data_IF_790946273531
#
_entry.id   IF_790946273531
#
_cell.length_a   1.000
_cell.length_b   1.000
_cell.length_c   1.000
_cell.angle_alpha   90.00
_cell.angle_beta   90.00
_cell.angle_gamma   90.00
#
_symmetry.space_group_name_H-M   'P 1'
#
loop_
_entity.id
_entity.type
_entity.pdbx_description
1 polymer ?
#
# COMPACT_ATOMS: atom_id res chain seq x y z
N UNK A 1 -16.98 10.63 9.57
CA UNK A 1 -16.66 9.15 8.40
C UNK A 1 -15.30 8.82 8.21
N UNK A 2 -15.51 7.88 9.07
CA UNK A 2 -14.57 6.61 8.40
C UNK A 2 -14.28 6.39 7.65
N UNK A 3 -13.66 6.10 6.36
CA UNK A 3 -13.24 6.20 4.53
C UNK A 3 -13.95 4.90 4.60
N UNK A 4 -14.58 4.57 3.95
CA UNK A 4 -15.26 3.13 3.51
C UNK A 4 -14.10 2.15 3.24
N UNK A 5 -12.66 2.53 2.62
CA UNK A 5 -12.01 2.31 2.21
C UNK A 5 -10.77 1.75 3.03
N UNK A 6 -10.88 2.73 4.37
CA UNK A 6 -10.12 2.11 5.64
C UNK A 6 -10.23 0.95 6.20
N UNK A 7 -11.99 0.91 5.91
CA UNK A 7 -12.46 -0.82 6.73
C UNK A 7 -12.01 -1.66 5.69
N UNK A 8 -12.24 -1.40 4.63
CA UNK A 8 -12.02 -2.28 3.61
C UNK A 8 -10.26 -3.09 4.23
N UNK A 9 -9.23 -2.11 4.26
CA UNK A 9 -8.01 -2.31 4.40
C UNK A 9 -7.95 -2.93 5.84
N UNK A 10 -8.60 -2.68 6.99
CA UNK A 10 -8.28 -3.58 7.98
C UNK A 10 -8.79 -4.71 7.56
N UNK A 11 -10.56 -5.19 6.96
CA UNK A 11 -10.89 -6.86 6.64
C UNK A 11 -9.46 -7.26 5.78
N UNK A 12 -9.15 -6.94 5.09
CA UNK A 12 -7.88 -7.51 4.56
C UNK A 12 -7.16 -7.72 5.20
N UNK A 13 -6.57 -6.95 6.01
CA UNK A 13 -5.22 -7.59 7.31
C UNK A 13 -5.74 -8.40 7.93
N UNK A 14 -6.87 -8.75 8.59
CA UNK A 14 -7.68 -9.53 9.26
C UNK A 14 -7.79 -10.81 8.64
N UNK A 15 -8.06 -10.90 7.33
CA UNK A 15 -8.74 -12.26 7.02
C UNK A 15 -7.32 -12.97 5.74
N UNK A 16 -6.42 -11.80 5.52
CA UNK A 16 -5.40 -12.44 4.60
C UNK A 16 -4.58 -12.65 5.66
N UNK A 17 -4.26 -12.26 6.55
CA UNK A 17 -2.95 -12.32 8.02
C UNK A 17 -1.58 -12.35 7.05
N UNK A 18 -1.08 -11.37 6.60
CA UNK A 18 -0.22 -11.68 5.72
C UNK A 18 0.08 -12.43 4.35
N UNK A 19 -1.15 -13.55 4.21
CA UNK A 19 -1.01 -14.49 2.77
C UNK A 19 -0.76 -13.62 1.21
N UNK A 20 -1.49 -12.44 1.45
CA UNK A 20 -2.00 -12.01 0.21
C UNK A 20 -1.47 -10.55 -0.03
N UNK A 21 -1.87 -10.28 -1.46
CA UNK A 21 -1.04 -8.43 -1.28
C UNK A 21 -2.58 -7.76 -2.03
N UNK A 22 -2.50 -6.58 -1.25
CA UNK A 22 -3.70 -5.42 -2.10
C UNK A 22 -3.65 -4.70 -3.43
N UNK A 23 -3.87 -4.92 -4.14
CA UNK A 23 -4.08 -4.15 -5.55
C UNK A 23 -5.04 -2.83 -5.40
N UNK A 24 -4.49 -1.72 -4.77
CA UNK A 24 -5.71 -0.50 -5.06
C UNK A 24 -5.37 0.35 -6.40
N UNK A 25 -6.75 0.17 -7.16
CA UNK A 25 -6.68 0.59 -8.24
C UNK A 25 -8.10 1.79 -8.63
N UNK A 26 -7.87 3.02 -8.95
CA UNK A 26 -8.84 3.82 -9.72
C UNK A 26 -8.35 5.10 -10.10
N UNK A 27 -8.56 6.19 -10.70
CA UNK A 27 -8.73 7.16 -11.52
C UNK A 27 -7.25 8.00 -10.88
N UNK A 28 -6.48 8.60 -11.29
CA UNK A 28 -5.21 9.23 -11.06
C UNK A 28 -5.72 10.54 -10.12
N UNK A 29 -4.88 10.27 -9.00
CA UNK A 29 -5.00 11.62 -8.20
C UNK A 29 -6.07 11.56 -6.72
N UNK A 30 -6.72 10.36 -6.95
CA UNK A 30 -7.96 10.25 -5.78
C UNK A 30 -7.60 9.82 -4.49
N UNK A 31 -6.00 9.84 -4.37
CA UNK A 31 -5.53 9.50 -3.16
C UNK A 31 -5.07 8.31 -2.48
N UNK A 32 -5.46 7.66 -3.37
CA UNK A 32 -4.72 5.85 -3.35
C UNK A 32 -3.46 5.52 -2.53
N UNK A 33 -2.43 6.75 -2.89
CA UNK A 33 -0.97 6.65 -1.77
C UNK A 33 -1.10 7.55 -0.38
N UNK A 34 -1.97 8.80 -0.05
CA UNK A 34 -2.20 9.05 0.53
C UNK A 34 -3.41 8.07 1.54
N UNK A 35 -3.89 7.24 1.40
CA UNK A 35 -5.23 6.56 2.04
C UNK A 35 -3.62 5.18 2.34
N UNK A 36 -2.87 4.60 2.09
CA UNK A 36 -2.19 3.44 1.99
C UNK A 36 -0.76 3.93 3.16
N UNK A 37 -0.20 5.40 2.80
CA UNK A 37 0.64 5.76 3.50
C UNK A 37 -0.09 6.05 5.42
N UNK A 38 -1.43 6.57 5.05
CA UNK A 38 -1.88 6.73 6.38
C UNK A 38 -2.33 5.32 7.16
N UNK A 39 -2.79 4.11 6.57
CA UNK A 39 -3.07 2.78 6.99
C UNK A 39 -1.88 1.95 7.70
N UNK A 40 -0.76 2.13 6.56
CA UNK A 40 0.62 1.25 6.81
C UNK A 40 1.11 2.55 8.59
N UNK A 41 1.05 3.79 8.82
CA UNK A 41 1.06 4.47 10.01
C UNK A 41 0.41 4.15 10.92
N UNK A 42 -0.82 3.52 10.92
CA UNK A 42 -1.52 3.77 11.68
C UNK A 42 -1.68 1.87 12.14
N UNK A 43 -1.55 1.21 11.14
CA UNK A 43 -1.56 0.01 11.75
C UNK A 43 -0.68 -1.52 11.79
N UNK A 44 0.74 -1.09 11.18
CA UNK A 44 2.27 -1.43 11.41
C UNK A 44 2.84 -0.56 12.08
N UNK A 45 3.93 -1.56 13.56
CA UNK A 45 5.21 -0.72 13.79
C UNK A 45 5.86 -0.08 12.35
N UNK A 46 5.99 -0.43 11.17
CA UNK A 46 7.28 -0.03 10.75
C UNK A 46 6.42 -0.58 9.36
N UNK A 47 6.89 0.23 8.36
CA UNK A 47 6.67 -0.01 6.72
C UNK A 47 7.68 0.55 5.78
N UNK A 48 7.65 0.12 5.02
CA UNK A 48 8.42 0.12 3.71
C UNK A 48 7.93 1.41 2.71
N UNK A 49 7.93 2.30 1.90
CA UNK A 49 7.13 2.85 0.89
C UNK A 49 8.25 2.72 -0.50
N UNK A 50 8.25 1.81 -1.29
CA UNK A 50 8.81 1.60 -2.52
C UNK A 50 8.08 2.62 -3.49
N UNK A 51 8.56 3.66 -4.06
CA UNK A 51 7.79 4.69 -5.63
C UNK A 51 8.74 4.06 -6.46
N UNK A 52 8.54 3.69 -7.43
CA UNK A 52 9.08 3.04 -8.60
C UNK A 52 8.87 4.49 -9.42
N UNK A 53 8.34 5.26 -9.12
CA UNK A 53 8.19 6.92 -10.18
C UNK A 53 9.85 7.12 -10.07
N UNK A 54 10.42 7.48 -8.53
CA UNK A 54 11.58 7.86 -8.26
C UNK A 54 12.44 6.94 -7.87
N UNK A 55 12.29 5.43 -8.12
CA UNK A 55 13.26 4.70 -8.02
C UNK A 55 14.59 4.53 -8.95
N UNK A 56 15.87 4.29 -8.38
CA UNK A 56 17.16 4.47 -9.53
C UNK A 56 16.74 3.10 -10.06
N UNK A 57 17.65 3.21 -11.86
CA UNK A 57 17.58 1.77 -11.92
C UNK A 57 18.40 0.14 -11.49
N UNK A 58 19.01 0.35 -10.76
CA UNK A 58 19.28 -0.91 -9.78
C UNK A 58 18.37 -1.21 -9.08
N UNK A 59 17.33 -0.43 -8.27
CA UNK A 59 16.27 -1.37 -8.31
C UNK A 59 15.41 -1.80 -8.46
N UNK A 60 14.94 -1.03 -9.85
CA UNK A 60 14.39 -2.51 -11.03
C UNK A 60 15.28 -3.17 -11.14
N UNK A 61 16.59 -3.26 -11.40
CA UNK A 61 17.28 -4.68 -11.41
C UNK A 61 17.17 -5.70 -10.49
N UNK A 62 17.01 -5.53 -9.14
CA UNK A 62 16.86 -5.88 -8.03
C UNK A 62 15.84 -6.70 -8.39
N UNK A 63 15.02 -6.33 -8.23
CA UNK A 63 13.37 -6.93 -8.40
C UNK A 63 12.80 -7.90 -9.58
N UNK A 64 13.54 -7.56 -10.62
CA UNK A 64 13.29 -8.38 -11.81
C UNK A 64 14.18 -9.59 -12.43
N UNK A 65 15.09 -9.88 -11.85
CA UNK A 65 16.11 -11.08 -11.65
C UNK A 65 15.41 -11.64 -10.62
#
# INVERSE_FOLDING_TARGET
MKRKIYQQLIEWKEQSNGQTALLIDGARRVGKSYITKVFAQQEYKSYILIDFGNASQDIFRFIFL
#
